data_IF_509844769259
#
_entry.id   IF_509844769259
#
_cell.length_a   1.000
_cell.length_b   1.000
_cell.length_c   1.000
_cell.angle_alpha   90.00
_cell.angle_beta   90.00
_cell.angle_gamma   90.00
#
_symmetry.space_group_name_H-M   'P 1'
#
loop_
_entity.id
_entity.type
_entity.pdbx_description
1 polymer ?
#
# COMPACT_ATOMS: atom_id res chain seq x y z
N UNK A 1 15.85 12.54 0.84
CA UNK A 1 15.69 11.39 1.33
C UNK A 1 15.32 11.47 3.14
N UNK A 2 16.60 12.72 4.20
CA UNK A 2 16.08 12.48 4.65
C UNK A 2 15.01 13.19 5.66
N UNK A 3 14.18 13.93 4.53
CA UNK A 3 12.38 14.08 4.98
C UNK A 3 11.47 13.25 4.73
N UNK A 4 11.62 11.95 4.08
CA UNK A 4 10.80 11.31 3.87
C UNK A 4 10.82 10.25 4.90
N UNK A 5 11.66 10.35 5.85
CA UNK A 5 11.33 9.48 7.05
C UNK A 5 10.47 9.89 7.69
N UNK A 6 10.83 11.37 8.07
CA UNK A 6 9.87 11.91 9.29
C UNK A 6 8.56 12.40 8.78
N UNK A 7 8.04 12.85 6.97
CA UNK A 7 6.79 13.04 6.88
C UNK A 7 6.06 12.27 5.76
N UNK A 8 6.92 11.05 5.27
CA UNK A 8 5.90 9.76 4.87
C UNK A 8 4.70 8.66 5.83
N UNK A 9 3.75 10.03 6.22
CA UNK A 9 2.85 9.41 7.07
C UNK A 9 1.58 9.04 5.96
N UNK A 10 1.92 9.22 4.72
CA UNK A 10 0.91 8.40 3.27
C UNK A 10 2.03 7.49 3.17
N UNK A 11 0.83 5.78 3.21
CA UNK A 11 1.50 4.79 2.91
C UNK A 11 0.59 4.48 1.75
N UNK A 12 0.81 3.55 0.49
CA UNK A 12 0.45 2.62 -0.18
C UNK A 12 0.20 1.46 0.24
N UNK A 13 -0.25 0.43 -0.24
CA UNK A 13 0.23 -0.98 -0.72
C UNK A 13 0.57 -1.07 -2.13
N UNK A 14 1.44 -1.63 -2.16
CA UNK A 14 1.97 -1.71 -3.66
C UNK A 14 2.06 -3.19 -3.89
N UNK A 15 1.40 -3.31 -4.49
CA UNK A 15 1.43 -5.20 -4.90
C UNK A 15 3.01 -4.71 -5.36
N UNK A 16 3.61 -5.85 -4.55
CA UNK A 16 5.18 -6.79 -4.69
C UNK A 16 4.24 -7.55 -6.36
N UNK A 17 5.61 -7.20 -7.38
CA UNK A 17 5.30 -7.70 -8.04
C UNK A 17 5.33 -9.45 -7.89
N UNK A 18 3.86 -9.97 -8.15
CA UNK A 18 3.25 -10.82 -6.54
C UNK A 18 3.85 -11.88 -7.37
N UNK A 19 4.73 -12.86 -6.28
CA UNK A 19 4.62 -14.51 -6.70
C UNK A 19 2.98 -14.62 -6.74
N UNK A 20 1.99 -15.21 -7.83
CA UNK A 20 1.05 -15.33 -7.49
C UNK A 20 1.11 -17.03 -7.17
N UNK A 21 2.10 -18.03 -7.00
CA UNK A 21 2.37 -18.88 -6.38
C UNK A 21 2.29 -18.85 -5.58
N UNK A 22 2.61 -17.71 -4.53
CA UNK A 22 2.74 -17.23 -3.16
C UNK A 22 0.95 -16.44 -2.78
N UNK A 23 1.22 -15.46 -3.36
CA UNK A 23 -0.01 -14.91 -2.96
C UNK A 23 -1.18 -14.75 -3.62
N UNK A 24 -1.33 -15.20 -4.49
CA UNK A 24 -2.94 -15.61 -5.60
C UNK A 24 -2.87 -13.77 -6.25
N UNK A 25 -3.18 -14.07 -6.97
CA UNK A 25 -3.35 -12.81 -8.33
C UNK A 25 -4.40 -12.04 -7.68
N UNK A 26 -4.97 -11.94 -6.64
CA UNK A 26 -6.20 -11.29 -6.15
C UNK A 26 -5.66 -11.24 -4.82
N UNK A 27 -4.35 -12.05 -4.07
CA UNK A 27 -3.86 -11.87 -2.56
C UNK A 27 -4.99 -13.22 -1.75
N UNK A 28 -6.14 -14.09 -2.35
CA UNK A 28 -6.71 -14.89 -1.99
C UNK A 28 -6.07 -15.76 -1.37
N UNK A 29 -4.40 -16.08 -1.36
CA UNK A 29 -3.70 -17.31 -0.71
C UNK A 29 -3.60 -17.22 0.77
N UNK A 30 -4.01 -15.70 1.20
CA UNK A 30 -3.70 -14.80 2.90
C UNK A 30 -2.72 -15.49 3.19
N UNK A 31 -1.34 -15.38 2.91
CA UNK A 31 -0.29 -16.04 3.29
C UNK A 31 0.83 -15.46 4.93
N UNK A 32 0.56 -16.49 5.84
CA UNK A 32 1.38 -15.19 6.62
C UNK A 32 2.91 -15.17 6.47
N UNK A 33 2.84 -13.90 6.36
CA UNK A 33 4.60 -13.71 6.31
C UNK A 33 4.57 -13.13 7.89
N UNK A 34 6.19 -13.96 8.45
CA UNK A 34 7.04 -14.01 9.56
C UNK A 34 8.04 -12.39 9.45
N UNK A 35 8.09 -11.78 10.48
CA UNK A 35 9.39 -10.88 10.10
C UNK A 35 10.55 -10.98 9.45
N UNK A 36 11.38 -12.20 9.46
CA UNK A 36 12.25 -13.04 9.07
C UNK A 36 11.74 -12.89 7.67
N UNK A 37 11.31 -13.26 6.94
CA UNK A 37 10.77 -13.47 5.64
C UNK A 37 10.20 -11.78 5.00
N UNK A 38 9.45 -11.11 5.86
CA UNK A 38 9.23 -10.00 5.44
C UNK A 38 10.78 -8.59 5.75
N UNK A 39 11.71 -9.05 6.57
CA UNK A 39 12.92 -8.57 6.46
C UNK A 39 13.71 -9.02 5.22
N UNK A 40 13.36 -10.00 5.01
CA UNK A 40 14.41 -10.50 3.63
C UNK A 40 13.67 -9.91 2.31
N UNK A 41 12.41 -10.22 2.12
CA UNK A 41 11.78 -8.95 1.29
C UNK A 41 12.39 -7.64 0.88
N UNK A 42 11.90 -6.97 1.96
CA UNK A 42 12.41 -5.26 2.40
C UNK A 42 14.19 -5.40 1.91
N UNK A 43 14.75 -6.33 2.67
CA UNK A 43 16.20 -6.38 2.13
C UNK A 43 16.72 -6.24 0.21
N UNK A 44 16.14 -7.14 -0.11
CA UNK A 44 15.96 -7.52 -1.13
C UNK A 44 15.89 -6.07 -2.52
N UNK A 45 14.42 -5.60 -2.07
CA UNK A 45 14.33 -4.49 -2.50
C UNK A 45 14.97 -3.28 -2.64
N UNK A 46 15.25 -3.29 -1.39
CA UNK A 46 15.99 -1.87 -0.91
C UNK A 46 17.80 -2.46 -0.98
N UNK A 47 18.13 -3.34 -1.61
CA UNK A 47 19.39 -3.86 -2.24
C UNK A 47 20.85 -2.35 -2.27
N UNK A 48 19.79 -1.82 -2.95
CA UNK A 48 21.00 -0.61 -3.71
C UNK A 48 20.63 0.89 -2.63
N UNK A 49 20.02 0.74 -1.59
CA UNK A 49 20.12 1.63 -0.72
C UNK A 49 20.96 1.95 0.39
N UNK A 50 21.76 2.69 0.73
CA UNK A 50 23.07 2.90 1.46
C UNK A 50 22.89 1.88 2.53
N UNK A 51 22.04 2.61 3.37
CA UNK A 51 21.42 1.51 4.90
C UNK A 51 20.23 0.74 4.82
N UNK A 52 20.01 -0.58 4.18
CA UNK A 52 19.20 -1.55 3.78
C UNK A 52 18.67 -1.72 5.79
N UNK A 53 19.47 -1.60 6.48
CA UNK A 53 19.23 -2.19 8.02
C UNK A 53 18.57 -0.79 8.56
N UNK A 54 18.73 -0.01 8.54
CA UNK A 54 17.93 1.32 8.82
C UNK A 54 16.24 0.98 8.10
N UNK A 55 16.13 1.26 7.20
CA UNK A 55 14.95 0.72 6.43
C UNK A 55 14.66 -0.62 7.01
N UNK A 56 15.04 -1.83 7.12
CA UNK A 56 14.06 -2.94 8.01
C UNK A 56 13.85 -2.13 9.32
N UNK A 57 15.02 -1.60 10.09
CA UNK A 57 14.32 -1.58 11.61
C UNK A 57 13.32 -0.09 11.60
N UNK A 58 13.28 0.71 10.66
CA UNK A 58 12.23 1.88 10.14
C UNK A 58 10.37 0.75 10.33
N UNK A 59 10.54 0.38 9.42
CA UNK A 59 9.01 -0.89 8.88
C UNK A 59 8.59 -2.29 9.81
N UNK A 60 10.05 -2.68 10.65
CA UNK A 60 10.08 -4.25 11.24
C UNK A 60 10.55 -3.57 12.38
N UNK A 61 10.39 -2.35 13.39
CA UNK A 61 11.02 -2.24 14.74
C UNK A 61 11.10 -3.27 15.77
N UNK A 62 11.62 -3.16 16.44
CA UNK A 62 12.18 -4.41 17.56
C UNK A 62 10.71 -4.60 18.54
N UNK A 63 9.81 -4.07 18.65
CA UNK A 63 8.55 -3.81 19.28
C UNK A 63 7.36 -4.30 18.43
N UNK A 64 7.31 -4.45 17.26
CA UNK A 64 6.41 -4.99 16.63
C UNK A 64 6.75 -6.63 16.73
N UNK A 65 5.38 -7.48 17.74
CA UNK A 65 6.07 -9.29 17.74
C UNK A 65 5.87 -9.88 16.76
N UNK A 66 6.51 -11.15 16.71
CA UNK A 66 6.72 -12.17 15.24
C UNK A 66 6.10 -13.06 15.04
N UNK A 67 4.71 -13.32 16.14
CA UNK A 67 3.21 -13.63 15.77
C UNK A 67 2.25 -12.41 14.96
N UNK A 68 2.48 -11.12 14.88
CA UNK A 68 1.84 -10.35 13.93
C UNK A 68 1.84 -10.31 12.57
N UNK A 69 1.63 -11.79 12.40
CA UNK A 69 1.89 -11.69 10.56
C UNK A 69 0.69 -10.64 9.98
N UNK A 70 -0.06 -10.18 10.36
CA UNK A 70 -0.87 -9.51 9.52
C UNK A 70 -0.18 -7.98 9.62
N UNK A 71 0.48 -7.49 10.51
CA UNK A 71 1.04 -6.46 10.79
C UNK A 71 2.57 -6.24 10.21
N UNK A 72 2.88 -7.64 10.50
CA UNK A 72 4.35 -7.52 9.43
C UNK A 72 4.05 -7.65 7.97
N UNK A 73 3.14 -8.41 7.89
CA UNK A 73 3.05 -8.12 6.23
C UNK A 73 2.84 -7.02 5.45
N UNK A 74 1.63 -6.27 6.41
CA UNK A 74 1.24 -4.57 5.54
C UNK A 74 2.39 -3.82 5.87
N UNK A 75 3.34 -3.91 7.04
CA UNK A 75 4.78 -3.04 6.88
C UNK A 75 5.46 -3.31 5.66
N UNK A 76 5.71 -5.13 5.63
CA UNK A 76 6.81 -4.80 3.98
C UNK A 76 5.91 -4.27 2.64
N UNK A 77 5.05 -4.67 2.39
CA UNK A 77 4.02 -4.23 1.41
C UNK A 77 4.00 -2.18 1.51
N UNK A 78 3.56 -2.00 2.69
CA UNK A 78 4.00 0.08 3.01
C UNK A 78 5.50 0.12 2.26
N UNK A 79 6.32 -0.75 2.94
CA UNK A 79 7.40 -0.54 2.62
C UNK A 79 7.81 -0.24 1.41
N UNK A 80 7.42 -1.24 0.31
CA UNK A 80 7.48 -0.69 -0.99
C UNK A 80 6.76 0.69 -1.47
N UNK A 81 5.36 0.35 -1.11
CA UNK A 81 4.72 1.40 -1.77
C UNK A 81 5.63 2.75 -0.84
N UNK A 82 6.11 2.64 -0.07
CA UNK A 82 6.36 4.01 0.30
C UNK A 82 7.68 4.27 -1.10
N UNK A 83 8.61 3.36 -1.07
CA UNK A 83 9.63 3.55 -2.02
C UNK A 83 9.40 3.86 -3.14
N UNK A 84 8.41 3.36 -4.20
CA UNK A 84 8.13 3.05 -5.51
C UNK A 84 6.94 3.93 -6.00
N UNK A 85 6.24 4.91 -5.10
CA UNK A 85 4.97 5.60 -5.31
C UNK A 85 5.21 6.72 -4.19
N UNK A 86 4.91 6.68 -3.20
CA UNK A 86 4.80 8.05 -1.95
C UNK A 86 5.88 8.40 -2.09
N UNK A 87 7.25 8.21 -1.64
CA UNK A 87 8.13 8.91 -0.98
C UNK A 87 8.81 9.75 -2.56
N UNK A 88 9.02 9.19 -3.83
CA UNK A 88 9.03 10.16 -5.31
C UNK A 88 8.03 10.96 -5.65
N UNK A 89 6.74 10.68 -5.71
CA UNK A 89 5.69 11.51 -5.50
C UNK A 89 5.35 12.74 -4.65
N UNK A 90 5.53 12.78 -3.37
CA UNK A 90 5.96 13.73 -2.45
C UNK A 90 7.22 14.57 -2.89
N UNK A 91 8.18 14.08 -3.05
CA UNK A 91 9.33 14.28 -3.46
C UNK A 91 9.20 15.06 -4.70
N UNK A 92 8.99 14.96 -5.43
CA UNK A 92 8.40 15.41 -7.04
C UNK A 92 7.24 16.80 -7.04
N UNK A 93 6.58 16.67 -5.74
CA UNK A 93 5.23 17.86 -5.66
C UNK A 93 6.30 18.77 -4.69
N UNK A 94 7.19 18.61 -3.64
CA UNK A 94 7.92 19.02 -2.95
C UNK A 94 8.91 19.96 -4.01
N UNK A 95 9.52 19.72 -4.73
CA UNK A 95 10.33 19.94 -5.71
C UNK A 95 9.66 21.07 -6.83
N UNK A 96 8.30 20.78 -7.15
CA UNK A 96 7.62 21.32 -7.92
C UNK A 96 7.18 22.91 -7.25
N UNK A 97 6.76 22.58 -6.21
CA UNK A 97 6.52 23.70 -5.73
C UNK A 97 7.21 24.42 -4.61
N UNK A 98 8.54 24.24 -4.88
CA UNK A 98 10.03 25.29 -4.51
C UNK A 98 10.29 26.05 -5.60
N UNK A 99 9.66 25.95 -6.85
CA UNK A 99 10.15 26.04 -8.23
C UNK A 99 8.81 27.33 -8.50
N UNK A 100 7.98 27.52 -7.67
CA UNK A 100 6.82 28.02 -7.47
C UNK A 100 5.70 27.88 -8.37
N UNK A 101 5.53 26.57 -8.64
CA UNK A 101 4.10 25.51 -8.91
C UNK A 101 3.12 25.89 -8.14
N UNK A 102 1.83 25.95 -7.95
CA UNK A 102 0.68 25.67 -7.78
C UNK A 102 0.67 23.88 -7.56
N UNK A 103 0.51 23.53 -6.44
CA UNK A 103 1.05 21.94 -6.54
C UNK A 103 -0.54 21.42 -5.45
N UNK A 104 -1.17 20.59 -6.39
CA UNK A 104 -1.93 19.85 -5.56
C UNK A 104 -1.44 18.40 -5.37
N UNK A 105 -1.84 17.63 -3.91
CA UNK A 105 -1.70 16.57 -3.86
C UNK A 105 -2.88 16.17 -2.96
N UNK A 106 -3.23 14.69 -3.34
CA UNK A 106 -4.22 14.24 -2.33
C UNK A 106 -3.78 12.61 -2.59
N UNK A 107 -4.88 12.09 -1.21
CA UNK A 107 -4.52 10.96 -0.74
C UNK A 107 -5.09 10.09 -0.45
N UNK A 108 -5.49 8.93 -1.59
CA UNK A 108 -6.70 8.18 -1.84
C UNK A 108 -6.95 7.02 -0.64
N UNK A 109 -7.90 6.81 0.12
CA UNK A 109 -7.87 6.09 1.07
C UNK A 109 -9.29 5.01 1.11
N UNK A 110 -10.11 5.44 0.39
CA UNK A 110 -11.44 4.48 -0.35
C UNK A 110 -11.33 3.15 -0.84
N UNK A 111 -11.68 2.54 -0.63
CA UNK A 111 -11.37 1.16 -0.70
C UNK A 111 -13.51 0.75 -1.55
N UNK A 112 -13.06 0.38 -2.67
CA UNK A 112 -13.96 -0.27 -3.40
C UNK A 112 -14.91 -0.90 -3.28
N UNK A 113 -16.31 -1.27 -2.32
CA UNK A 113 -17.26 -2.47 -2.00
C UNK A 113 -17.04 -3.83 -3.52
N UNK A 114 -16.60 -3.57 -4.55
CA UNK A 114 -16.62 -4.16 -5.57
C UNK A 114 -15.29 -4.59 -6.02
N UNK A 115 -14.47 -4.34 -5.46
CA UNK A 115 -12.94 -5.08 -5.29
C UNK A 115 -12.60 -6.51 -5.64
N UNK A 116 -11.88 -6.54 -6.78
CA UNK A 116 -11.55 -8.54 -6.44
C UNK A 116 -10.55 -8.62 -5.38
N UNK A 117 -9.68 -7.93 -5.00
CA UNK A 117 -9.02 -7.93 -3.98
C UNK A 117 -9.05 -8.26 -2.81
N UNK A 118 -8.38 -8.87 -2.08
CA UNK A 118 -8.79 -9.43 -0.76
C UNK A 118 -8.72 -8.55 0.40
N UNK A 119 -9.44 -8.53 1.61
CA UNK A 119 -9.40 -7.31 2.36
C UNK A 119 -8.31 -7.23 3.12
N UNK A 120 -7.22 -8.08 3.32
CA UNK A 120 -6.19 -7.99 3.48
C UNK A 120 -4.82 -6.47 2.89
N UNK A 121 -5.67 -6.39 1.22
CA UNK A 121 -4.25 -6.53 0.91
C UNK A 121 -5.06 -4.20 0.72
N UNK A 122 -5.61 -3.88 1.21
CA UNK A 122 -6.47 -2.48 1.75
C UNK A 122 -6.66 -2.07 0.58
N UNK A 123 -6.66 -0.63 -0.12
CA UNK A 123 -6.50 0.27 -0.93
C UNK A 123 -5.27 -0.22 -1.69
N UNK A 124 -5.69 -0.87 -2.86
CA UNK A 124 -4.37 -1.50 -3.92
C UNK A 124 -3.66 0.08 -4.02
N UNK A 125 -3.03 -0.28 -5.61
CA UNK A 125 -2.58 0.78 -6.56
C UNK A 125 -3.80 1.00 -7.90
N UNK A 126 -3.87 1.90 -8.35
CA UNK A 126 -5.27 1.94 -9.53
C UNK A 126 -6.22 1.87 -9.06
N UNK A 127 -6.68 1.87 -7.65
CA UNK A 127 -7.86 1.61 -7.45
C UNK A 127 -8.55 3.02 -7.16
N UNK A 128 -7.90 3.83 -7.44
CA UNK A 128 -9.20 4.98 -7.63
C UNK A 128 -9.34 5.41 -9.37
N UNK A 129 -8.79 5.04 -10.30
CA UNK A 129 -9.07 4.58 -11.33
C UNK A 129 -10.62 4.55 -12.34
N UNK A 130 -10.98 3.64 -11.68
CA UNK A 130 -12.66 3.39 -11.34
C UNK A 130 -13.57 4.93 -11.10
N UNK A 131 -13.07 5.76 -10.27
CA UNK A 131 -13.72 7.15 -9.62
C UNK A 131 -13.80 7.84 -10.10
N UNK A 132 -12.13 7.98 -10.57
CA UNK A 132 -11.62 9.07 -11.42
C UNK A 132 -12.62 9.22 -12.81
N UNK A 133 -13.01 7.60 -13.53
CA UNK A 133 -13.60 7.49 -14.51
C UNK A 133 -15.28 7.67 -15.11
N UNK A 134 -15.48 7.54 -13.28
CA UNK A 134 -17.07 7.84 -13.14
C UNK A 134 -17.61 6.15 -13.08
N UNK A 135 -17.36 5.19 -13.31
CA UNK A 135 -17.64 3.65 -13.32
C UNK A 135 -18.56 3.54 -12.63
N UNK A 136 -19.12 3.98 -11.20
CA UNK A 136 -19.76 4.04 -10.25
C UNK A 136 -20.55 4.30 -10.84
N UNK A 137 -20.90 5.68 -11.51
CA UNK A 137 -22.23 6.16 -12.02
C UNK A 137 -22.59 5.25 -13.54
N UNK A 138 -22.07 4.89 -14.57
CA UNK A 138 -21.93 4.12 -15.34
C UNK A 138 -23.16 2.88 -15.40
N UNK A 139 -22.64 2.41 -14.37
CA UNK A 139 -22.89 0.34 -14.15
C UNK A 139 -22.80 0.44 -12.45
N UNK A 140 -24.28 1.06 -12.16
CA UNK A 140 -23.98 1.25 -10.73
C UNK A 140 -24.55 -0.59 -9.98
N UNK A 141 -24.77 -1.28 -11.08
CA UNK A 141 -24.91 -2.77 -10.63
C UNK A 141 -23.62 -3.28 -10.33
N UNK A 142 -22.08 -3.07 -11.17
CA UNK A 142 -20.68 -3.46 -11.25
C UNK A 142 -19.92 -2.55 -9.90
N UNK A 143 -20.98 -2.10 -9.52
CA UNK A 143 -20.09 -1.06 -8.00
C UNK A 143 -21.63 -1.38 -6.67
N UNK A 144 -22.06 -2.60 -6.78
CA UNK A 144 -23.36 -3.20 -5.96
C UNK A 144 -23.41 -4.65 -5.63
N UNK A 145 -22.48 -4.99 -6.13
CA UNK A 145 -22.43 -6.87 -5.81
C UNK A 145 -21.40 -6.74 -4.72
N UNK A 146 -22.24 -6.29 -3.00
CA UNK A 146 -21.31 -7.10 -2.38
C UNK A 146 -22.23 -7.15 -1.27
N UNK A 147 -23.51 -7.33 -1.91
CA UNK A 147 -24.71 -7.60 -0.61
C UNK A 147 -24.84 -8.92 -0.66
N UNK A 148 -24.18 -9.80 0.47
CA UNK A 148 -24.65 -10.80 1.01
C UNK A 148 -23.98 -10.39 2.64
N UNK A 149 -24.73 -10.02 3.13
CA UNK A 149 -24.90 -9.25 4.98
C UNK A 149 -23.83 -9.21 5.61
N UNK A 150 -24.37 -6.94 5.50
CA UNK A 150 -24.20 -6.92 6.58
C UNK A 150 -25.50 -6.01 6.79
N UNK A 151 -26.00 -5.86 8.31
CA UNK A 151 -27.52 -5.17 8.92
C UNK A 151 -26.89 -3.34 8.41
N UNK A 152 -27.57 -3.03 7.99
CA UNK A 152 -27.57 -1.31 7.68
C UNK A 152 -28.26 -1.16 9.14
N UNK A 153 -27.35 -0.42 10.38
CA UNK A 153 -27.97 0.14 11.55
C UNK A 153 -28.68 1.65 10.59
N UNK A 154 -30.11 1.68 10.96
CA UNK A 154 -30.26 3.27 11.05
C UNK A 154 -31.31 3.13 12.18
#
# INVERSE_FOLDING_TARGET
>A
MKECSEECKISVNEFMPGDPDTFGFFGEKDVQINKTAAASIIQKYFSDFPDTKAVIQHYLPDYIPEDEYDLVRYQAYTSLGDMTLVCPDVYYAEKCSEKGSDVFFYFWTHRSSTTPWAPWMGVVHFSELDFVFGLPLLSPKLSRTGTKNQPTDD
#
